data_IF_973288729352
#
_entry.id   IF_973288729352
#
_cell.length_a   1.000
_cell.length_b   1.000
_cell.length_c   1.000
_cell.angle_alpha   90.00
_cell.angle_beta   90.00
_cell.angle_gamma   90.00
#
_symmetry.space_group_name_H-M   'P 1'
#
loop_
_entity.id
_entity.type
_entity.pdbx_description
1 polymer ?
#
# COMPACT_ATOMS: atom_id res chain seq x y z
N UNK A 1 4.69 18.12 5.19
CA UNK A 1 3.81 17.97 4.97
C UNK A 1 3.14 18.92 4.05
N UNK A 2 2.50 18.22 2.82
CA UNK A 2 1.96 19.05 1.51
C UNK A 2 0.33 19.34 1.77
N UNK A 3 -0.28 19.48 3.20
CA UNK A 3 -1.26 19.31 3.35
C UNK A 3 -2.61 20.15 2.09
N UNK A 4 -1.45 21.22 1.50
CA UNK A 4 -2.65 21.59 0.16
C UNK A 4 -2.11 21.45 -1.13
N UNK A 5 -1.44 20.06 -0.69
CA UNK A 5 -1.66 19.52 -2.40
C UNK A 5 -2.58 18.76 -3.05
N UNK A 6 -2.84 19.50 -4.33
CA UNK A 6 -4.30 18.72 -4.79
C UNK A 6 -3.89 17.94 -6.24
N UNK A 7 -2.96 18.15 -7.01
CA UNK A 7 -2.43 16.92 -8.15
C UNK A 7 -1.21 17.32 -7.80
N UNK A 8 -0.75 16.02 -8.57
CA UNK A 8 1.10 15.53 -8.44
C UNK A 8 0.84 15.64 -10.37
N UNK A 9 2.42 16.33 -10.56
CA UNK A 9 2.61 16.69 -12.59
C UNK A 9 2.95 15.04 -12.80
N UNK A 10 2.42 15.11 -13.80
CA UNK A 10 2.60 13.66 -14.54
C UNK A 10 3.98 13.42 -14.43
N UNK A 11 4.89 12.04 -14.33
CA UNK A 11 6.35 12.34 -14.87
C UNK A 11 7.18 12.71 -13.68
N UNK A 12 6.37 13.51 -12.43
CA UNK A 12 7.58 14.18 -11.91
C UNK A 12 8.70 13.43 -11.08
N UNK A 13 8.94 12.21 -11.39
CA UNK A 13 9.43 11.70 -10.98
C UNK A 13 10.16 10.75 -11.87
N UNK A 14 9.55 10.53 -12.89
CA UNK A 14 10.28 9.79 -13.97
C UNK A 14 11.58 9.33 -14.46
N UNK A 15 12.06 8.22 -14.52
CA UNK A 15 13.44 8.21 -14.61
C UNK A 15 13.95 8.76 -13.85
N UNK A 16 13.72 8.82 -12.06
CA UNK A 16 14.84 8.93 -11.16
C UNK A 16 15.73 7.55 -10.89
N UNK A 17 16.19 7.01 -11.35
CA UNK A 17 17.00 5.68 -11.73
C UNK A 17 17.92 5.50 -10.59
N UNK A 18 17.98 6.54 -9.91
CA UNK A 18 19.18 6.29 -8.60
C UNK A 18 18.08 6.95 -7.17
N UNK A 19 16.90 6.89 -7.53
CA UNK A 19 15.88 7.08 -6.39
C UNK A 19 16.14 5.54 -5.65
N UNK A 20 16.72 5.20 -4.19
CA UNK A 20 16.43 4.22 -3.21
C UNK A 20 14.79 4.14 -2.70
N UNK A 21 14.74 5.31 -2.82
CA UNK A 21 13.26 5.19 -1.17
C UNK A 21 11.98 6.64 -1.62
N UNK A 22 11.24 6.49 -1.78
CA UNK A 22 9.85 7.65 -1.84
C UNK A 22 9.49 7.09 0.04
N UNK A 23 9.45 6.70 0.95
CA UNK A 23 8.97 6.88 2.33
C UNK A 23 9.05 8.36 2.30
N UNK A 24 7.21 8.45 2.63
CA UNK A 24 6.93 9.67 3.49
C UNK A 24 7.09 10.69 2.69
N UNK A 25 6.71 10.61 0.85
CA UNK A 25 6.97 11.35 -0.22
C UNK A 25 5.81 12.13 -0.10
N UNK A 26 4.73 11.59 0.04
CA UNK A 26 3.17 12.31 -0.15
C UNK A 26 2.50 12.61 1.25
N UNK A 27 2.73 12.14 2.46
CA UNK A 27 2.00 11.82 3.35
C UNK A 27 1.35 13.10 3.97
N UNK A 28 -0.01 12.72 4.33
CA UNK A 28 -0.74 13.94 5.10
C UNK A 28 -1.24 15.18 3.58
N UNK A 29 -0.95 14.47 2.52
CA UNK A 29 -1.44 15.24 1.32
C UNK A 29 -3.04 15.11 0.85
N UNK A 30 -3.96 15.16 2.08
CA UNK A 30 -5.36 15.23 2.65
C UNK A 30 -6.65 15.47 1.05
N UNK A 31 -5.70 16.51 0.60
CA UNK A 31 -6.49 17.16 -0.57
C UNK A 31 -5.92 16.21 -2.25
N UNK A 32 -4.84 15.52 -2.12
CA UNK A 32 -4.81 14.71 -3.39
C UNK A 32 -5.70 13.50 -3.71
N UNK A 33 -6.11 13.72 -5.22
CA UNK A 33 -7.34 13.09 -5.46
C UNK A 33 -6.96 11.93 -5.87
N UNK A 34 -5.89 12.01 -6.82
CA UNK A 34 -4.99 10.88 -7.50
C UNK A 34 -3.58 11.25 -7.65
N UNK A 35 -3.49 9.71 -8.44
CA UNK A 35 -1.99 9.66 -8.56
C UNK A 35 -1.92 9.78 -9.85
N UNK A 36 -0.43 10.26 -10.65
CA UNK A 36 -0.44 9.82 -11.83
C UNK A 36 0.10 8.64 -12.46
N UNK A 37 -0.08 8.01 -13.58
CA UNK A 37 0.47 6.47 -13.58
C UNK A 37 1.82 6.22 -13.99
N UNK A 38 2.39 7.44 -14.34
CA UNK A 38 3.90 7.44 -14.65
C UNK A 38 5.04 8.01 -13.74
N UNK A 39 4.12 7.98 -12.04
CA UNK A 39 4.80 8.60 -11.25
C UNK A 39 6.16 8.15 -10.89
N UNK A 40 6.35 7.13 -10.54
CA UNK A 40 7.67 6.11 -10.62
C UNK A 40 7.61 5.57 -11.54
N UNK A 41 7.78 5.87 -12.69
CA UNK A 41 8.04 5.10 -13.93
C UNK A 41 9.46 5.15 -13.97
N UNK A 42 10.04 3.88 -14.44
CA UNK A 42 11.47 3.86 -14.21
C UNK A 42 12.68 4.12 -13.00
N UNK A 43 12.03 4.01 -12.05
CA UNK A 43 12.59 4.41 -10.93
C UNK A 43 13.43 2.87 -10.21
N UNK A 44 13.60 2.27 -11.20
CA UNK A 44 14.47 0.52 -10.76
C UNK A 44 14.89 -0.03 -9.21
N UNK A 45 14.99 0.95 -8.66
CA UNK A 45 16.52 1.04 -7.63
C UNK A 45 15.75 1.21 -6.39
N UNK A 46 14.39 1.28 -6.44
CA UNK A 46 13.56 2.15 -5.76
C UNK A 46 13.19 0.18 -4.69
N UNK A 47 13.92 0.53 -3.23
CA UNK A 47 13.49 -0.57 -2.23
C UNK A 47 12.45 -0.36 -1.51
N UNK A 48 11.70 0.93 -1.11
CA UNK A 48 10.81 1.19 -0.10
C UNK A 48 10.05 2.41 -0.73
N UNK A 49 8.62 1.83 -0.42
CA UNK A 49 7.54 3.31 -0.76
C UNK A 49 6.57 3.32 1.02
N UNK A 50 7.52 3.05 2.09
CA UNK A 50 6.80 2.88 3.68
C UNK A 50 5.86 4.83 3.33
N UNK A 51 5.17 4.17 3.74
CA UNK A 51 3.89 5.41 4.03
C UNK A 51 3.76 6.95 2.78
N UNK A 52 4.19 6.47 1.99
CA UNK A 52 4.30 6.98 0.75
C UNK A 52 3.00 8.40 0.38
N UNK A 53 1.87 7.43 0.60
CA UNK A 53 0.81 8.26 1.09
C UNK A 53 -0.22 8.17 1.58
N UNK A 54 0.32 7.98 3.15
CA UNK A 54 -0.24 7.63 4.22
C UNK A 54 -0.83 8.81 4.36
N UNK A 55 -2.12 8.69 4.82
CA UNK A 55 -3.20 10.15 5.23
C UNK A 55 -3.64 11.26 4.11
N UNK A 56 -3.43 10.21 2.65
CA UNK A 56 -4.07 11.32 1.66
C UNK A 56 -5.74 10.84 1.78
N UNK A 57 -6.42 11.22 2.88
CA UNK A 57 -8.09 11.24 2.80
C UNK A 57 -8.81 11.43 1.88
N UNK A 58 -8.64 12.18 0.56
CA UNK A 58 -8.72 12.52 -0.47
C UNK A 58 -8.97 11.63 -1.63
N UNK A 59 -8.10 10.50 -1.67
CA UNK A 59 -7.58 9.39 -2.77
C UNK A 59 -9.02 8.50 -3.25
N UNK A 60 -9.35 8.68 -4.28
CA UNK A 60 -10.31 8.00 -4.57
C UNK A 60 -9.72 6.58 -4.96
N UNK A 61 -8.53 6.55 -6.22
CA UNK A 61 -7.92 5.66 -6.70
C UNK A 61 -6.82 5.19 -6.61
N UNK A 62 -5.63 4.29 -7.13
CA UNK A 62 -4.96 3.74 -7.05
C UNK A 62 -4.76 3.41 -8.91
N UNK A 63 -3.67 3.95 -9.48
CA UNK A 63 -3.49 3.28 -10.67
C UNK A 63 -2.66 1.71 -11.40
N UNK A 64 -3.05 1.16 -11.98
CA UNK A 64 -3.05 -0.19 -11.84
C UNK A 64 -1.15 -0.40 -12.35
N UNK A 65 -1.07 0.17 -12.96
CA UNK A 65 0.81 0.49 -12.97
C UNK A 65 1.47 1.10 -12.51
N UNK A 66 1.04 1.19 -11.19
CA UNK A 66 2.16 2.60 -10.46
C UNK A 66 3.27 2.22 -10.17
N UNK A 67 3.59 0.88 -9.80
CA UNK A 67 4.69 0.42 -9.28
C UNK A 67 5.46 -1.09 -10.12
N UNK A 68 4.82 -0.71 -11.49
CA UNK A 68 5.25 -2.05 -12.94
C UNK A 68 6.68 -2.21 -12.85
N UNK A 69 7.21 -0.78 -12.63
CA UNK A 69 8.79 -0.75 -12.82
C UNK A 69 9.58 -0.76 -11.86
N UNK A 70 9.28 -0.88 -10.41
CA UNK A 70 9.37 -1.03 -8.97
C UNK A 70 10.04 -2.59 -8.95
N UNK A 71 10.85 -3.07 -9.35
CA UNK A 71 10.73 -4.52 -9.38
C UNK A 71 11.62 -5.18 -7.96
N UNK A 72 12.66 -3.84 -7.30
CA UNK A 72 13.39 -4.06 -6.27
C UNK A 72 12.87 -3.72 -4.81
N UNK A 73 11.18 -3.25 -4.85
CA UNK A 73 10.82 -2.70 -3.60
C UNK A 73 10.52 -3.95 -2.44
N UNK A 74 11.00 -3.62 -1.13
CA UNK A 74 10.67 -4.56 -0.35
C UNK A 74 9.79 -4.43 0.67
N UNK A 75 9.40 -3.07 1.02
CA UNK A 75 8.58 -2.48 2.19
C UNK A 75 7.72 -1.56 1.59
N UNK A 76 5.94 -2.06 1.33
CA UNK A 76 4.83 -1.69 1.56
C UNK A 76 4.33 -0.98 2.61
N UNK A 77 5.16 -0.84 3.62
CA UNK A 77 4.55 -1.05 4.92
C UNK A 77 3.51 0.67 5.27
N UNK A 78 2.57 0.84 5.02
CA UNK A 78 1.38 1.82 5.49
C UNK A 78 1.13 2.41 4.31
N UNK A 79 1.49 1.88 3.55
CA UNK A 79 1.94 3.26 1.62
C UNK A 79 0.75 4.13 1.88
N UNK A 80 -0.72 3.19 1.72
CA UNK A 80 -2.16 3.64 1.49
C UNK A 80 -2.89 3.77 2.77
N UNK A 81 -2.19 3.73 4.07
CA UNK A 81 -2.76 3.83 4.92
C UNK A 81 -3.73 5.40 5.42
N UNK A 82 -4.34 5.46 6.11
CA UNK A 82 -5.54 6.25 5.85
C UNK A 82 -6.20 7.06 5.10
N UNK A 83 -5.99 5.81 3.99
CA UNK A 83 -6.68 6.97 2.52
C UNK A 83 -8.18 6.17 2.72
N UNK A 84 -8.74 7.12 3.27
CA UNK A 84 -10.22 7.32 3.52
C UNK A 84 -11.66 7.09 2.80
N UNK A 85 -10.78 7.84 1.69
CA UNK A 85 -11.71 7.84 0.23
C UNK A 85 -11.54 6.85 -0.84
N UNK A 86 -10.54 5.62 -0.66
CA UNK A 86 -10.02 4.72 -1.38
C UNK A 86 -11.20 3.79 -1.63
N UNK A 87 -11.82 3.81 -3.12
CA UNK A 87 -13.16 2.59 -3.29
C UNK A 87 -12.49 1.47 -3.08
N UNK A 88 -11.10 1.20 -4.39
CA UNK A 88 -10.84 0.01 -4.68
C UNK A 88 -9.71 -0.16 -5.37
N UNK A 89 -8.82 -1.38 -5.01
CA UNK A 89 -7.42 -1.89 -5.37
C UNK A 89 -6.98 -2.26 -6.63
N UNK A 90 -6.45 -2.01 -7.75
CA UNK A 90 -6.17 -3.13 -8.89
C UNK A 90 -5.80 -4.03 -8.71
N UNK A 91 -6.33 -4.89 -9.31
CA UNK A 91 -5.44 -6.24 -8.84
C UNK A 91 -4.10 -6.77 -9.37
N UNK A 92 -3.72 -5.99 -10.30
CA UNK A 92 -2.14 -5.57 -10.57
C UNK A 92 -1.24 -4.76 -10.36
N UNK A 93 -1.62 -3.93 -9.23
CA UNK A 93 -0.93 -3.01 -8.19
C UNK A 93 0.65 -3.83 -7.66
N UNK A 94 0.52 -5.03 -7.69
CA UNK A 94 2.06 -5.72 -6.72
C UNK A 94 2.43 -6.54 -7.75
N UNK A 95 1.76 -6.69 -8.92
CA UNK A 95 1.93 -7.91 -9.88
C UNK A 95 3.58 -8.25 -9.66
N UNK A 96 4.42 -7.10 -10.18
CA UNK A 96 6.06 -7.18 -10.49
C UNK A 96 6.90 -7.02 -9.06
N UNK A 97 6.20 -7.08 -7.72
CA UNK A 97 7.06 -6.94 -6.50
C UNK A 97 6.95 -8.35 -5.81
N UNK A 98 8.15 -8.94 -6.49
CA UNK A 98 8.41 -10.32 -6.19
C UNK A 98 9.34 -10.41 -4.91
N UNK A 99 9.95 -9.19 -4.74
CA UNK A 99 11.04 -9.08 -3.67
C UNK A 99 10.24 -8.74 -1.92
N UNK A 100 8.82 -8.43 -2.17
CA UNK A 100 8.37 -7.98 -1.18
C UNK A 100 8.21 -8.12 0.45
N UNK A 101 8.70 -8.19 1.03
CA UNK A 101 8.62 -9.05 2.55
C UNK A 101 7.68 -8.02 3.52
N UNK A 102 7.12 -6.87 3.11
CA UNK A 102 6.61 -6.11 4.39
C UNK A 102 5.45 -5.34 3.53
N UNK A 103 3.98 -5.52 3.93
CA UNK A 103 2.70 -4.82 3.50
C UNK A 103 2.52 -4.57 5.16
N UNK A 104 2.77 -5.21 6.27
CA UNK A 104 2.60 -4.54 7.28
C UNK A 104 3.74 -4.17 8.46
N UNK A 105 3.58 -3.82 9.78
CA UNK A 105 4.65 -4.02 10.68
C UNK A 105 4.48 -4.19 11.53
N UNK A 106 4.69 -5.18 12.22
CA UNK A 106 4.74 -5.28 13.91
C UNK A 106 5.44 -4.65 14.74
N UNK A 107 4.88 -4.18 15.32
CA UNK A 107 5.34 -3.32 16.45
C UNK A 107 6.81 -3.82 17.84
N UNK A 108 6.63 -5.45 16.96
CA UNK A 108 7.20 -6.38 18.18
C UNK A 108 8.90 -5.73 17.40
N UNK A 109 8.94 -5.42 15.80
CA UNK A 109 10.44 -5.43 15.25
C UNK A 109 10.81 -3.66 15.73
N UNK A 110 10.03 -3.19 15.67
CA UNK A 110 10.45 -1.52 15.65
C UNK A 110 9.49 -0.64 17.08
N UNK A 111 10.31 -0.84 18.14
CA UNK A 111 9.07 -0.71 19.40
C UNK A 111 9.73 1.28 19.41
N UNK A 112 9.75 2.09 18.56
CA UNK A 112 9.95 3.38 18.01
C UNK A 112 8.58 3.88 17.35
N UNK A 113 7.64 2.96 16.92
CA UNK A 113 6.76 3.01 16.04
C UNK A 113 5.18 2.48 17.19
N UNK A 114 4.73 3.43 17.60
CA UNK A 114 3.70 2.69 18.24
C UNK A 114 2.39 2.53 17.47
N UNK A 115 1.87 1.31 17.10
CA UNK A 115 0.91 0.77 16.49
C UNK A 115 1.52 0.79 15.16
N UNK A 116 1.43 -0.17 14.50
CA UNK A 116 1.63 -0.73 12.65
C UNK A 116 0.38 -0.24 12.09
N UNK A 117 1.70 0.01 11.12
CA UNK A 117 1.07 0.85 9.88
C UNK A 117 0.53 -0.38 8.74
N UNK A 118 -0.40 -0.98 8.30
CA UNK A 118 -0.54 -1.97 7.20
C UNK A 118 -0.96 -0.96 5.99
N UNK A 119 -0.49 -1.43 4.67
CA UNK A 119 -0.90 -1.46 3.15
C UNK A 119 -1.94 0.10 3.37
N UNK A 120 -3.28 -0.86 4.11
CA UNK A 120 -4.24 -0.27 3.38
C UNK A 120 -5.46 0.17 4.56
N UNK A 121 -4.26 -0.11 5.72
CA UNK A 121 -5.14 0.60 7.03
C UNK A 121 -6.01 1.67 7.01
N UNK A 122 -7.29 1.26 7.58
CA UNK A 122 -8.06 2.49 7.83
C UNK A 122 -8.67 3.17 6.44
N UNK A 123 -8.47 2.54 5.46
CA UNK A 123 -9.09 2.83 4.08
C UNK A 123 -10.61 2.39 4.27
N UNK A 124 -11.56 3.14 4.69
CA UNK A 124 -12.80 3.13 5.39
C UNK A 124 -13.86 2.91 4.19
N UNK A 125 -13.44 3.31 3.07
CA UNK A 125 -14.14 3.44 1.75
C UNK A 125 -14.08 2.25 1.17
N UNK A 126 -13.02 1.31 1.55
CA UNK A 126 -12.95 -0.22 0.37
C UNK A 126 -13.59 -1.05 0.43
N UNK A 127 -14.37 -1.38 -0.52
CA UNK A 127 -15.07 -2.35 -0.41
C UNK A 127 -15.15 -4.04 -0.67
N UNK A 128 -13.86 -3.65 -1.80
CA UNK A 128 -13.08 -5.25 -1.96
C UNK A 128 -11.79 -5.07 -1.74
N UNK A 129 -11.18 -6.60 -1.58
CA UNK A 129 -9.88 -6.83 -2.22
C UNK A 129 -9.68 -7.93 -3.18
N UNK A 130 -9.13 -7.46 -4.07
CA UNK A 130 -8.60 -8.12 -5.46
C UNK A 130 -7.54 -9.80 -5.15
N UNK A 131 -8.23 -11.01 -5.48
CA UNK A 131 -8.14 -12.50 -5.07
C UNK A 131 -6.54 -12.06 -5.57
N UNK A 132 -5.94 -11.66 -6.52
CA UNK A 132 -4.61 -11.45 -7.11
C UNK A 132 -4.07 -10.75 -6.89
N UNK A 133 -3.93 -9.81 -5.53
CA UNK A 133 -3.35 -8.59 -5.20
C UNK A 133 -1.87 -8.80 -4.57
N UNK A 134 -1.93 -10.05 -3.74
CA UNK A 134 -0.85 -10.59 -3.53
C UNK A 134 0.29 -11.66 -4.13
N UNK A 135 -0.58 -12.09 -5.60
CA UNK A 135 0.04 -13.10 -5.82
C UNK A 135 1.38 -12.83 -6.42
N UNK A 136 1.40 -11.72 -6.69
CA UNK A 136 3.49 -11.11 -7.40
C UNK A 136 3.76 -11.34 -6.22
N UNK A 137 3.84 -11.56 -4.91
CA UNK A 137 4.89 -11.38 -4.05
C UNK A 137 5.35 -12.44 -2.89
N UNK A 138 5.49 -13.76 -3.79
CA UNK A 138 5.76 -14.54 -3.05
C UNK A 138 7.38 -14.69 -1.21
N UNK A 139 7.90 -13.91 -1.43
CA UNK A 139 8.33 -13.70 -0.44
C UNK A 139 7.53 -12.84 0.76
N UNK A 140 6.42 -12.68 0.92
CA UNK A 140 6.08 -11.41 1.68
C UNK A 140 6.43 -12.13 3.13
N UNK A 141 6.61 -11.61 4.36
CA UNK A 141 6.33 -12.73 5.74
C UNK A 141 5.47 -11.66 6.25
N UNK A 142 5.21 -10.43 6.37
CA UNK A 142 4.50 -9.44 7.60
C UNK A 142 2.82 -8.98 6.60
N UNK A 143 2.00 -9.25 7.09
CA UNK A 143 0.73 -8.74 6.48
C UNK A 143 -0.12 -7.86 7.58
N UNK A 144 0.52 -7.28 8.85
CA UNK A 144 0.12 -7.14 10.34
C UNK A 144 -0.27 -6.01 9.34
N UNK A 145 -1.84 -5.96 10.32
CA UNK A 145 -2.36 -4.64 10.07
C UNK A 145 -3.09 -4.20 8.88
N UNK A 146 -2.78 -4.89 7.63
CA UNK A 146 -2.83 -4.75 6.22
C UNK A 146 -3.91 -4.38 5.80
N UNK A 147 -4.98 -4.66 6.10
CA UNK A 147 -6.62 -4.25 6.18
C UNK A 147 -7.46 -3.54 7.69
N UNK A 148 -6.52 -3.25 8.97
CA UNK A 148 -7.47 -3.19 9.67
C UNK A 148 -8.25 -1.53 9.65
N UNK A 149 -9.48 -1.44 9.83
CA UNK A 149 -10.07 -0.67 9.58
C UNK A 149 -10.97 -0.24 8.60
N UNK A 150 -10.69 -1.46 7.41
CA UNK A 150 -11.67 -0.97 6.41
C UNK A 150 -12.70 -1.61 6.15
N UNK A 151 -13.44 -0.77 6.84
CA UNK A 151 -15.29 -0.40 7.43
C UNK A 151 -16.23 -1.17 6.65
N UNK A 152 -16.12 -0.52 4.88
CA UNK A 152 -16.95 -1.01 3.89
C UNK A 152 -16.52 -2.10 3.40
N UNK A 153 -15.38 -3.30 3.73
CA UNK A 153 -14.91 -4.18 3.32
C UNK A 153 -16.10 -5.47 3.71
N UNK A 154 -16.83 -6.04 2.80
CA UNK A 154 -17.99 -7.11 3.30
C UNK A 154 -17.43 -8.59 2.98
N UNK A 155 -16.45 -8.83 2.16
CA UNK A 155 -16.14 -10.40 2.13
C UNK A 155 -14.67 -10.30 2.08
N UNK A 156 -14.07 -11.33 1.69
CA UNK A 156 -12.14 -11.65 1.96
C UNK A 156 -12.33 -13.30 0.18
N UNK A 157 -11.46 -12.96 -0.67
CA UNK A 157 -11.60 -13.64 -1.73
C UNK A 157 -11.00 -14.97 -0.95
N UNK A 158 -11.04 -16.14 -1.15
CA UNK A 158 -10.79 -17.30 -0.40
C UNK A 158 -9.05 -17.66 -0.58
N UNK A 159 -9.20 -17.20 -1.68
CA UNK A 159 -7.29 -17.67 -2.41
C UNK A 159 -6.56 -16.29 -1.73
N UNK A 160 -6.88 -15.29 -1.13
CA UNK A 160 -6.24 -14.04 -0.60
C UNK A 160 -4.88 -13.95 -0.84
N UNK A 161 -4.20 -15.21 0.15
CA UNK A 161 -2.93 -14.96 0.62
C UNK A 161 -1.92 -16.95 -0.20
N UNK A 162 -2.74 -17.16 -1.02
CA UNK A 162 -2.61 -18.82 -1.47
C UNK A 162 -0.72 -18.57 -1.92
N UNK A 163 -0.66 -17.49 -2.31
CA UNK A 163 1.20 -17.57 -2.96
C UNK A 163 1.98 -17.07 -2.20
N UNK A 164 1.63 -16.67 -0.85
CA UNK A 164 2.37 -16.30 0.41
C UNK A 164 3.03 -17.04 1.70
N UNK A 165 3.67 -18.11 0.76
CA UNK A 165 3.87 -19.35 1.40
C UNK A 165 5.52 -19.03 2.51
N UNK A 166 5.39 -17.75 2.34
CA UNK A 166 6.04 -17.71 3.92
C UNK A 166 5.90 -16.46 4.51
N UNK A 167 4.63 -16.09 4.95
CA UNK A 167 4.14 -15.27 5.99
C UNK A 167 4.03 -16.23 6.98
N UNK A 168 4.74 -15.45 7.88
CA UNK A 168 4.77 -15.33 9.31
C UNK A 168 3.69 -14.32 10.33
N UNK A 169 3.79 -13.30 9.70
CA UNK A 169 2.55 -12.29 11.12
C UNK A 169 1.44 -11.40 9.98
N UNK A 170 0.36 -12.21 10.18
CA UNK A 170 -0.65 -11.49 10.21
C UNK A 170 -1.70 -11.11 11.28
N UNK A 171 -0.63 -10.47 12.36
CA UNK A 171 -1.53 -9.56 13.80
C UNK A 171 -2.37 -8.39 13.19
N UNK A 172 -3.72 -8.58 13.29
CA UNK A 172 -5.10 -7.65 13.03
C UNK A 172 -5.10 -7.52 11.68
N UNK A 173 -4.81 -8.36 10.86
CA UNK A 173 -4.68 -7.89 9.33
C UNK A 173 -6.22 -7.47 9.22
N UNK A 174 -7.37 -7.89 9.14
CA UNK A 174 -8.44 -7.31 9.46
C UNK A 174 -9.60 -6.61 10.46
N UNK A 175 -9.19 -6.47 11.27
CA UNK A 175 -9.23 -6.39 12.83
C UNK A 175 -10.03 -4.87 12.56
N UNK A 176 -11.20 -4.74 13.20
CA UNK A 176 -11.88 -3.55 13.00
C UNK A 176 -12.54 -3.50 11.25
N UNK A 177 -12.66 -4.45 10.85
CA UNK A 177 -13.22 -4.56 9.49
C UNK A 177 -14.83 -5.11 9.66
N UNK A 178 -15.83 -3.69 10.26
CA UNK A 178 -17.06 -4.05 10.93
C UNK A 178 -17.99 -4.53 10.05
N UNK A 179 -17.80 -4.45 8.59
CA UNK A 179 -18.88 -5.03 7.85
C UNK A 179 -18.60 -6.53 7.30
N UNK A 180 -17.37 -7.38 7.69
CA UNK A 180 -16.95 -8.04 6.95
C UNK A 180 -17.62 -9.64 7.90
N UNK A 181 -18.15 -10.06 7.20
CA UNK A 181 -19.37 -11.28 7.72
C UNK A 181 -18.73 -12.46 7.18
#
# INVERSE_FOLDING_TARGET
DCKKLKSIPAGLFKNCTKAVSFQRTFIECGLLRQIPEDLFSGCKAVTNFSTTFALCTSLESIPANLFADNTEVTSFEGTFSQCTSLKSIPPTLFANCDKVLYFGMNWLRDSSHRGGLGVFQQCESLQAVPETLFAGCPLAEDMSYAFAGCKALTSLPDNLFRQNSRLEQVEGTFSSCTALT
#
